data_IF_754289799247
#
_entry.id   IF_754289799247
#
_cell.length_a   1.000
_cell.length_b   1.000
_cell.length_c   1.000
_cell.angle_alpha   90.00
_cell.angle_beta   90.00
_cell.angle_gamma   90.00
#
_symmetry.space_group_name_H-M   'P 1'
#
loop_
_entity.id
_entity.type
_entity.pdbx_description
1 polymer ?
#
# COMPACT_ATOMS: atom_id res chain seq x y z
N UNK A 1 3.73 -10.39 19.67
CA UNK A 1 2.85 -10.01 20.25
C UNK A 1 2.10 -11.39 20.29
N UNK A 2 1.57 -11.91 19.70
CA UNK A 2 0.34 -12.92 19.69
C UNK A 2 0.41 -13.70 21.27
N UNK A 3 1.18 -13.75 22.06
CA UNK A 3 1.66 -14.07 23.27
C UNK A 3 0.90 -13.00 24.79
N UNK A 4 0.50 -11.39 23.95
CA UNK A 4 0.25 -10.53 25.07
C UNK A 4 -1.49 -10.55 24.69
N UNK A 5 -1.86 -10.87 26.02
CA UNK A 5 -3.21 -10.75 26.35
C UNK A 5 -4.21 -9.40 26.16
N UNK A 6 -3.23 -8.08 25.88
CA UNK A 6 -3.89 -6.98 25.42
C UNK A 6 -3.85 -6.94 24.24
N UNK A 7 -2.76 -7.28 23.85
CA UNK A 7 -2.90 -7.28 22.53
C UNK A 7 -4.37 -8.16 21.88
N UNK A 8 -4.10 -9.84 22.01
CA UNK A 8 -5.30 -10.73 21.39
C UNK A 8 -6.83 -10.24 21.74
N UNK A 9 -7.18 -9.15 22.81
CA UNK A 9 -8.14 -8.66 23.76
C UNK A 9 -8.94 -7.61 22.43
N UNK A 10 -7.73 -6.54 21.94
CA UNK A 10 -8.37 -5.56 20.72
C UNK A 10 -8.05 -6.28 19.97
N UNK A 11 -6.97 -7.50 19.48
CA UNK A 11 -7.14 -8.23 17.73
C UNK A 11 -9.18 -8.58 18.00
N UNK A 12 -9.38 -9.41 18.68
CA UNK A 12 -10.62 -10.02 18.80
C UNK A 12 -11.87 -8.85 18.25
N UNK A 13 -11.62 -8.45 19.31
CA UNK A 13 -12.80 -6.78 19.20
C UNK A 13 -12.93 -6.71 18.16
N UNK A 14 -11.81 -5.97 16.61
CA UNK A 14 -11.22 -5.67 15.82
C UNK A 14 -11.92 -6.72 15.05
N UNK A 15 -11.60 -7.85 15.23
CA UNK A 15 -11.74 -9.14 13.88
C UNK A 15 -13.77 -9.07 14.41
N UNK A 16 -14.38 -8.77 15.69
CA UNK A 16 -15.45 -9.25 15.86
C UNK A 16 -16.32 -7.95 14.95
N UNK A 17 -16.00 -6.92 14.75
CA UNK A 17 -16.45 -5.53 13.79
C UNK A 17 -16.35 -5.87 12.61
N UNK A 18 -15.14 -7.17 12.09
CA UNK A 18 -14.67 -6.97 10.58
C UNK A 18 -15.18 -8.18 9.71
N UNK A 19 -15.15 -8.94 10.57
CA UNK A 19 -15.11 -11.11 10.13
C UNK A 19 -16.34 -11.07 9.79
N UNK A 20 -17.64 -10.81 10.32
CA UNK A 20 -19.01 -10.82 9.86
C UNK A 20 -19.80 -10.83 8.68
N UNK A 21 -18.73 -9.68 8.28
CA UNK A 21 -19.41 -9.34 6.85
C UNK A 21 -18.88 -9.62 5.70
N UNK A 22 -18.04 -10.13 5.45
CA UNK A 22 -17.17 -10.85 4.37
C UNK A 22 -17.38 -12.61 4.37
N UNK A 23 -18.18 -12.95 5.89
CA UNK A 23 -18.38 -14.70 5.87
C UNK A 23 -19.21 -14.10 6.10
N UNK A 24 -20.48 -13.26 6.04
CA UNK A 24 -21.42 -13.72 6.45
C UNK A 24 -22.60 -13.16 4.64
N UNK A 25 -21.61 -12.77 4.19
CA UNK A 25 -21.52 -12.95 2.34
C UNK A 25 -21.51 -14.01 1.63
N UNK A 26 -20.46 -15.04 2.11
CA UNK A 26 -19.96 -16.01 1.98
C UNK A 26 -20.92 -16.60 1.72
N UNK A 27 -21.20 -17.46 3.24
CA UNK A 27 -22.08 -17.92 3.51
C UNK A 27 -23.64 -17.63 3.01
N UNK A 28 -24.40 -16.55 2.55
CA UNK A 28 -25.33 -16.77 1.79
C UNK A 28 -25.13 -17.33 0.33
N UNK A 29 -24.21 -17.10 -0.31
CA UNK A 29 -23.43 -17.85 -1.34
C UNK A 29 -24.18 -17.25 -2.74
N UNK A 30 -24.71 -16.13 -2.54
CA UNK A 30 -25.40 -15.39 -4.08
C UNK A 30 -24.02 -14.46 -4.27
N UNK A 31 -24.51 -13.92 -5.59
CA UNK A 31 -23.21 -12.97 -5.96
C UNK A 31 -23.85 -11.82 -5.43
N UNK A 32 -24.21 -11.54 -5.65
CA UNK A 32 -24.90 -9.95 -4.97
C UNK A 32 -24.40 -9.59 -3.23
N UNK A 33 -24.42 -10.90 -2.48
CA UNK A 33 -23.88 -10.93 -1.03
C UNK A 33 -22.53 -11.19 -0.97
N UNK A 34 -22.29 -12.06 -2.31
CA UNK A 34 -20.37 -11.99 -1.54
C UNK A 34 -19.98 -10.79 -2.27
N UNK A 35 -20.71 -10.19 -3.30
CA UNK A 35 -19.81 -8.72 -3.24
C UNK A 35 -20.58 -7.65 -2.29
N UNK A 36 -21.76 -7.96 -1.94
CA UNK A 36 -21.81 -6.46 -0.56
C UNK A 36 -21.26 -7.20 0.86
N UNK A 37 -21.07 -8.02 1.09
CA UNK A 37 -20.05 -8.74 1.83
C UNK A 37 -18.47 -8.65 1.93
N UNK A 38 -18.09 -8.47 0.93
CA UNK A 38 -17.09 -8.39 0.25
C UNK A 38 -16.46 -6.80 0.72
N UNK A 39 -17.19 -5.96 -0.12
CA UNK A 39 -17.35 -4.45 -0.25
C UNK A 39 -17.25 -4.24 1.57
N UNK A 40 -18.25 -4.76 2.45
CA UNK A 40 -18.72 -4.26 3.75
C UNK A 40 -17.43 -4.65 3.76
N UNK A 41 -17.21 -5.97 4.29
CA UNK A 41 -15.32 -6.19 4.62
C UNK A 41 -14.43 -5.82 4.69
N UNK A 42 -14.07 -5.38 3.52
CA UNK A 42 -13.51 -4.39 3.15
C UNK A 42 -13.08 -2.69 3.65
N UNK A 43 -14.57 -2.41 3.66
CA UNK A 43 -14.95 -1.25 4.03
C UNK A 43 -15.09 -0.98 5.72
N UNK A 44 -15.67 -2.15 6.20
CA UNK A 44 -15.30 -2.42 7.76
C UNK A 44 -13.74 -2.86 8.21
N UNK A 45 -13.05 -3.65 7.77
CA UNK A 45 -11.40 -3.72 7.75
C UNK A 45 -10.92 -2.29 7.82
N UNK A 46 -11.37 -1.67 7.08
CA UNK A 46 -10.85 -0.22 6.77
C UNK A 46 -11.18 0.62 7.99
N UNK A 47 -12.42 1.21 8.34
CA UNK A 47 -12.59 2.22 9.39
C UNK A 47 -12.81 1.45 10.67
N UNK A 48 -12.77 -0.03 11.24
CA UNK A 48 -13.06 -0.40 12.09
C UNK A 48 -11.67 0.08 13.03
N UNK A 49 -10.54 -0.75 12.40
CA UNK A 49 -8.75 -0.43 13.05
C UNK A 49 -8.76 1.04 12.71
N UNK A 50 -9.23 1.85 11.76
CA UNK A 50 -8.65 3.30 11.38
C UNK A 50 -9.48 4.25 12.49
N UNK A 51 -10.35 4.39 13.14
CA UNK A 51 -11.36 5.18 13.89
C UNK A 51 -10.80 4.66 15.50
N UNK A 52 -10.54 3.25 15.24
CA UNK A 52 -10.34 2.83 16.44
C UNK A 52 -9.18 3.26 17.10
N UNK A 53 -7.90 3.38 16.34
CA UNK A 53 -6.24 4.06 16.35
C UNK A 53 -6.23 5.27 16.86
N UNK A 54 -7.26 6.15 15.88
CA UNK A 54 -7.28 7.48 15.71
C UNK A 54 -7.73 8.14 17.49
N UNK A 55 -8.73 7.04 17.58
CA UNK A 55 -8.95 8.06 19.09
C UNK A 55 -8.85 6.85 20.41
N UNK A 56 -7.47 6.37 19.65
CA UNK A 56 -7.41 4.80 21.14
C UNK A 56 -6.91 5.81 21.95
N UNK A 57 -6.75 6.42 23.36
CA UNK A 57 -6.16 6.36 24.57
C UNK A 57 -5.75 5.59 25.08
N UNK A 58 -6.03 4.39 25.72
CA UNK A 58 -5.43 3.55 26.11
C UNK A 58 -5.37 1.71 25.87
N UNK A 59 -4.77 1.29 26.84
CA UNK A 59 -4.58 -0.47 25.71
C UNK A 59 -3.20 -0.68 24.67
N UNK A 60 -3.34 -1.26 24.27
CA UNK A 60 -1.93 -2.16 23.83
C UNK A 60 -1.69 -1.22 22.37
N UNK A 61 -0.56 -0.54 22.16
CA UNK A 61 -0.02 0.42 21.13
C UNK A 61 -0.52 1.36 21.32
N UNK A 62 -1.43 1.95 22.05
CA UNK A 62 -1.79 3.83 22.24
C UNK A 62 -0.76 4.86 22.15
N UNK A 63 0.61 3.80 22.69
CA UNK A 63 1.77 4.61 21.98
C UNK A 63 1.71 5.37 21.04
N UNK A 64 0.97 4.61 19.52
CA UNK A 64 1.54 5.10 18.68
C UNK A 64 -0.04 5.82 18.30
N UNK A 65 -1.19 5.65 18.78
CA UNK A 65 -2.13 6.51 18.49
C UNK A 65 -2.68 6.90 16.96
N UNK A 66 -2.41 8.09 16.94
CA UNK A 66 -2.69 8.53 15.15
C UNK A 66 -1.83 7.66 14.50
N UNK A 67 -0.88 8.01 14.67
CA UNK A 67 0.40 7.33 13.80
C UNK A 67 0.00 6.02 13.72
N UNK A 68 -0.43 5.31 14.13
CA UNK A 68 -1.36 3.71 13.88
C UNK A 68 -2.21 4.14 12.81
N UNK A 69 -3.11 5.23 12.82
CA UNK A 69 -4.37 5.06 12.05
C UNK A 69 -4.05 5.26 11.08
N UNK A 70 -2.74 6.55 10.72
CA UNK A 70 -2.44 6.44 9.52
C UNK A 70 -0.90 5.89 8.71
N UNK A 71 -0.97 4.81 9.13
CA UNK A 71 -0.23 3.69 8.48
C UNK A 71 -1.47 2.65 8.15
N UNK A 72 -2.54 2.13 8.93
CA UNK A 72 -3.03 1.69 8.74
C UNK A 72 -4.23 2.26 7.34
N UNK A 73 -4.11 3.29 6.84
CA UNK A 73 -5.06 3.59 5.81
C UNK A 73 -4.03 2.94 4.37
N UNK A 74 -2.96 3.21 3.79
CA UNK A 74 -2.36 2.85 2.53
C UNK A 74 -1.99 1.53 3.09
N UNK A 75 -1.66 0.78 4.22
CA UNK A 75 -1.79 -0.80 4.12
C UNK A 75 -2.94 -1.32 3.79
N UNK A 76 -4.23 -0.96 4.53
CA UNK A 76 -5.31 -1.77 4.50
C UNK A 76 -5.59 -1.77 2.70
N UNK A 77 -5.68 -0.54 2.22
CA UNK A 77 -5.77 -0.26 0.71
C UNK A 77 -4.95 -1.55 0.00
N UNK A 78 -3.80 -1.04 0.44
CA UNK A 78 -2.44 -2.36 -0.21
C UNK A 78 -3.25 -3.80 -0.18
N UNK A 79 -3.99 -3.97 1.32
CA UNK A 79 -4.34 -5.26 1.32
C UNK A 79 -5.65 -5.59 0.63
N UNK A 80 -6.09 -4.50 0.29
CA UNK A 80 -7.86 -4.88 -0.26
C UNK A 80 -7.24 -5.44 -2.07
N UNK A 81 -5.98 -4.43 -2.20
CA UNK A 81 -5.69 -4.92 -3.89
C UNK A 81 -4.89 -6.03 -4.24
N UNK A 82 -4.94 -6.38 -2.95
CA UNK A 82 -3.84 -8.28 -2.98
C UNK A 82 -5.07 -8.97 -3.04
N UNK A 83 -6.10 -8.90 -1.82
CA UNK A 83 -7.34 -9.80 -1.79
C UNK A 83 -7.84 -9.76 -2.74
N UNK A 84 -8.69 -8.49 -3.49
CA UNK A 84 -8.88 -8.37 -4.87
C UNK A 84 -8.50 -9.49 -5.89
N UNK A 85 -6.87 -9.53 -6.03
CA UNK A 85 -6.32 -10.81 -6.86
C UNK A 85 -6.51 -12.22 -6.50
N UNK A 86 -6.61 -12.08 -5.08
CA UNK A 86 -6.54 -13.59 -4.47
C UNK A 86 -8.17 -13.52 -5.13
N UNK A 87 -9.15 -13.35 -4.33
CA UNK A 87 -10.51 -13.54 -4.56
C UNK A 87 -10.64 -13.68 -5.80
N UNK A 88 -10.79 -12.96 -6.87
CA UNK A 88 -10.48 -13.24 -8.10
C UNK A 88 -10.55 -14.41 -8.72
N UNK A 89 -9.52 -14.93 -8.60
CA UNK A 89 -8.58 -15.88 -9.13
C UNK A 89 -8.55 -17.37 -8.39
N UNK A 90 -9.52 -17.32 -7.28
CA UNK A 90 -9.47 -18.43 -6.64
C UNK A 90 -11.35 -18.75 -6.57
N UNK A 91 -12.02 -17.87 -6.61
CA UNK A 91 -13.20 -17.92 -6.65
C UNK A 91 -14.14 -19.43 -7.66
N UNK A 92 -13.45 -19.17 -8.48
CA UNK A 92 -14.51 -20.52 -9.44
C UNK A 92 -14.17 -21.40 -8.62
N UNK A 93 -13.38 -21.79 -8.23
CA UNK A 93 -12.61 -22.84 -7.77
C UNK A 93 -13.24 -23.12 -6.19
N UNK A 94 -13.21 -22.25 -5.71
CA UNK A 94 -13.56 -21.94 -4.22
C UNK A 94 -15.23 -22.36 -4.31
N UNK A 95 -16.24 -21.73 -5.65
CA UNK A 95 -17.44 -21.91 -5.85
C UNK A 95 -17.95 -23.34 -6.05
N UNK A 96 -17.33 -23.82 -6.45
CA UNK A 96 -16.83 -25.44 -6.87
C UNK A 96 -16.76 -26.41 -6.16
N UNK A 97 -15.92 -25.96 -5.47
CA UNK A 97 -15.69 -26.78 -3.94
C UNK A 97 -16.57 -26.74 -2.73
N UNK A 98 -17.34 -25.09 -3.25
CA UNK A 98 -18.33 -24.97 -1.59
C UNK A 98 -19.77 -25.90 -2.11
N UNK A 99 -19.75 -26.23 -3.38
CA UNK A 99 -20.98 -26.75 -3.79
C UNK A 99 -20.72 -28.10 -3.16
N UNK A 100 -19.55 -28.93 -3.41
CA UNK A 100 -19.15 -29.83 -3.17
C UNK A 100 -19.09 -30.42 -1.49
N UNK A 101 -18.75 -29.45 -0.94
CA UNK A 101 -18.52 -29.58 0.53
C UNK A 101 -18.46 -27.78 1.50
N UNK A 102 -19.61 -27.05 1.50
CA UNK A 102 -20.06 -26.16 2.18
C UNK A 102 -19.53 -26.13 3.46
N UNK A 103 -19.41 -26.56 4.49
CA UNK A 103 -18.77 -26.45 5.72
C UNK A 103 -17.05 -26.30 6.11
N UNK A 104 -16.16 -26.96 5.44
CA UNK A 104 -15.24 -27.02 5.15
C UNK A 104 -14.42 -25.70 4.63
N UNK A 105 -15.32 -25.84 3.25
CA UNK A 105 -15.04 -24.37 2.50
C UNK A 105 -15.40 -23.09 3.09
N UNK A 106 -16.74 -22.95 3.86
CA UNK A 106 -16.96 -21.69 4.56
C UNK A 106 -15.59 -21.77 5.98
N UNK A 107 -15.34 -22.72 6.75
CA UNK A 107 -14.12 -22.54 7.73
C UNK A 107 -12.88 -21.74 6.50
N UNK A 108 -12.47 -22.36 5.66
CA UNK A 108 -11.24 -21.71 4.92
C UNK A 108 -11.40 -20.42 4.85
N UNK A 109 -12.40 -20.28 4.32
CA UNK A 109 -12.47 -18.88 3.79
C UNK A 109 -12.38 -18.24 4.94
N UNK A 110 -13.31 -18.40 5.75
CA UNK A 110 -12.94 -17.22 7.40
C UNK A 110 -11.74 -17.23 7.83
N UNK A 111 -10.94 -18.49 8.08
CA UNK A 111 -9.34 -18.60 7.95
C UNK A 111 -8.91 -17.73 7.26
N UNK A 112 -9.32 -17.48 5.70
CA UNK A 112 -8.36 -16.61 5.17
C UNK A 112 -8.48 -15.15 5.19
N UNK A 113 -9.95 -14.88 5.63
CA UNK A 113 -10.21 -13.41 6.03
C UNK A 113 -9.70 -12.87 7.09
N UNK A 114 -9.34 -13.88 8.56
CA UNK A 114 -8.79 -13.84 9.68
C UNK A 114 -7.53 -13.21 9.28
N UNK A 115 -6.83 -14.44 8.45
CA UNK A 115 -5.18 -14.13 8.25
C UNK A 115 -4.97 -12.80 7.90
N UNK A 116 -5.49 -12.24 7.14
CA UNK A 116 -5.58 -10.63 6.12
C UNK A 116 -5.27 -9.65 7.19
N UNK A 117 -6.81 -10.02 8.19
CA UNK A 117 -7.03 -9.06 8.66
C UNK A 117 -6.11 -8.80 10.48
N UNK A 118 -6.05 -9.81 10.59
CA UNK A 118 -4.74 -10.05 11.50
C UNK A 118 -3.11 -9.79 11.46
N UNK A 119 -2.95 -10.06 9.95
CA UNK A 119 -1.76 -9.72 9.60
C UNK A 119 -1.81 -8.06 9.21
N UNK A 120 -2.69 -7.38 8.86
CA UNK A 120 -2.39 -6.00 8.97
C UNK A 120 -3.00 -5.26 10.04
N UNK A 121 -3.29 -5.78 11.12
CA UNK A 121 -3.43 -5.07 12.63
C UNK A 121 -2.03 -5.42 13.36
N UNK A 122 -1.51 -6.65 13.16
CA UNK A 122 -0.02 -6.58 13.40
C UNK A 122 1.09 -6.37 12.64
N UNK A 123 0.96 -5.66 11.40
CA UNK A 123 1.75 -4.48 10.82
C UNK A 123 1.47 -2.93 11.37
N UNK A 124 0.45 -2.61 11.62
CA UNK A 124 -0.23 -1.79 12.22
C UNK A 124 0.57 -1.11 13.38
N UNK A 125 0.82 -2.14 13.98
CA UNK A 125 2.05 -1.74 15.43
C UNK A 125 3.19 -2.03 14.86
N UNK A 126 3.74 -3.25 13.87
CA UNK A 126 5.25 -3.06 13.96
C UNK A 126 6.09 -2.16 13.35
N UNK A 127 5.35 -1.07 12.01
CA UNK A 127 5.15 -0.20 11.22
C UNK A 127 6.11 0.88 11.97
N UNK A 128 4.55 1.27 12.88
CA UNK A 128 5.44 2.69 13.63
C UNK A 128 6.72 2.29 14.60
N UNK A 129 6.63 1.32 15.06
CA UNK A 129 7.79 1.17 15.98
C UNK A 129 8.95 0.77 15.38
N UNK A 130 8.63 0.41 13.90
CA UNK A 130 10.12 0.34 13.08
C UNK A 130 10.44 1.95 12.64
N UNK A 131 9.25 2.52 12.27
CA UNK A 131 9.64 3.85 11.98
C UNK A 131 10.15 4.63 13.13
N UNK A 132 9.70 4.64 14.24
CA UNK A 132 10.67 5.11 15.87
C UNK A 132 12.07 4.95 15.64
N UNK A 133 12.29 3.66 15.31
CA UNK A 133 13.71 2.83 15.78
C UNK A 133 14.37 3.67 14.84
N UNK A 134 13.95 3.75 13.60
CA UNK A 134 14.99 4.49 12.54
C UNK A 134 14.94 6.22 12.46
N UNK A 135 14.04 6.45 13.28
CA UNK A 135 14.04 8.36 13.81
C UNK A 135 15.12 8.42 14.62
N UNK A 136 15.66 7.49 15.55
CA UNK A 136 16.37 7.79 16.40
C UNK A 136 17.68 8.07 16.26
N UNK A 137 18.18 7.58 14.82
CA UNK A 137 19.13 7.75 13.75
C UNK A 137 19.14 8.49 13.10
N UNK A 138 18.38 9.87 13.04
CA UNK A 138 18.23 10.48 12.39
C UNK A 138 16.89 11.16 11.92
N UNK A 139 16.14 12.65 12.57
CA UNK A 139 15.19 13.19 11.76
C UNK A 139 15.22 13.30 10.35
N UNK A 140 15.88 13.03 9.66
CA UNK A 140 15.88 13.37 8.05
C UNK A 140 15.38 11.68 7.97
N UNK A 141 16.11 10.66 7.94
CA UNK A 141 15.94 9.36 8.02
C UNK A 141 14.12 8.80 8.13
N UNK A 142 13.74 9.48 9.30
CA UNK A 142 12.43 9.49 9.81
C UNK A 142 11.38 9.95 8.21
N UNK A 143 11.89 11.11 7.79
CA UNK A 143 10.72 11.83 6.70
C UNK A 143 10.94 11.59 5.42
N UNK A 144 12.14 10.82 5.24
CA UNK A 144 12.11 9.94 4.00
C UNK A 144 11.39 8.89 4.00
N UNK A 145 11.72 7.29 5.12
CA UNK A 145 11.38 6.62 5.35
C UNK A 145 9.33 6.23 4.89
N UNK A 146 9.15 7.60 5.96
CA UNK A 146 7.31 7.88 5.95
C UNK A 146 6.77 8.59 4.31
N UNK A 147 8.17 8.98 3.42
CA UNK A 147 7.46 9.69 2.25
C UNK A 147 7.54 8.59 1.36
N UNK A 148 8.62 7.27 1.48
CA UNK A 148 8.66 5.93 0.48
C UNK A 148 7.46 5.07 0.77
N UNK A 149 7.42 5.69 2.07
CA UNK A 149 5.66 4.36 2.46
C UNK A 149 4.72 4.83 2.17
N UNK A 150 4.26 6.10 1.91
CA UNK A 150 2.86 6.70 1.59
C UNK A 150 3.05 6.74 -0.02
N UNK A 151 4.16 7.36 -0.47
CA UNK A 151 4.29 7.03 -2.32
C UNK A 151 4.36 5.44 -2.81
N UNK A 152 5.07 4.83 -1.98
CA UNK A 152 5.37 3.67 -2.93
C UNK A 152 4.29 1.94 -2.37
N UNK A 153 3.68 2.34 -1.12
CA UNK A 153 2.84 1.09 -1.05
C UNK A 153 1.67 0.35 -1.68
N UNK A 154 0.82 1.61 -2.08
CA UNK A 154 -0.38 0.99 -2.60
C UNK A 154 0.42 0.47 -4.11
N UNK A 155 1.30 1.50 -4.61
CA UNK A 155 1.36 0.69 -6.07
C UNK A 155 2.63 -0.26 -6.08
N UNK A 156 3.51 -0.18 -4.92
CA UNK A 156 4.14 -2.07 -4.99
C UNK A 156 3.14 -2.92 -4.37
N UNK A 157 2.43 -3.18 -3.77
CA UNK A 157 1.00 -4.10 -3.69
C UNK A 157 0.22 -4.34 -4.87
N UNK A 158 0.09 -3.41 -5.88
CA UNK A 158 -0.76 -3.19 -7.09
C UNK A 158 0.48 -4.36 -7.82
N UNK A 159 1.70 -3.85 -8.11
CA UNK A 159 2.51 -4.50 -8.84
C UNK A 159 2.51 -5.79 -8.54
N UNK A 160 3.16 -5.90 -6.95
CA UNK A 160 3.36 -7.80 -6.42
C UNK A 160 1.78 -8.22 -6.91
N UNK A 161 0.45 -7.95 -6.72
CA UNK A 161 -1.43 -8.89 -6.98
C UNK A 161 -1.04 -9.22 -8.19
N UNK A 162 -0.52 -7.99 -8.99
CA UNK A 162 -0.73 -8.37 -11.23
C UNK A 162 0.63 -9.45 -11.01
N UNK A 163 1.50 -9.23 -10.54
CA UNK A 163 3.01 -10.35 -10.91
C UNK A 163 2.42 -11.47 -10.03
N UNK A 164 1.30 -11.48 -8.95
CA UNK A 164 0.95 -12.59 -8.04
C UNK A 164 -0.36 -13.45 -9.00
N UNK A 165 -1.30 -12.70 -10.10
CA UNK A 165 -2.29 -13.13 -11.07
C UNK A 165 -1.25 -13.60 -12.24
N UNK A 166 -0.53 -12.86 -12.81
CA UNK A 166 0.28 -13.34 -14.12
C UNK A 166 0.78 -14.70 -13.40
N UNK A 167 1.47 -15.41 -12.32
CA UNK A 167 2.01 -16.36 -12.19
C UNK A 167 1.10 -17.85 -11.83
N UNK A 168 0.00 -17.07 -10.95
CA UNK A 168 -0.92 -17.98 -10.20
C UNK A 168 -2.25 -18.43 -11.29
N UNK A 169 -2.44 -17.66 -12.26
CA UNK A 169 -3.51 -18.34 -13.56
C UNK A 169 -2.68 -18.79 -14.96
N UNK A 170 -1.44 -18.67 -14.73
CA UNK A 170 -0.69 -19.25 -15.92
C UNK A 170 -1.23 -18.19 -16.98
N UNK A 171 -1.53 -16.89 -17.41
CA UNK A 171 -2.56 -16.49 -18.08
C UNK A 171 -1.85 -16.77 -19.13
N UNK A 172 -1.70 -17.71 -20.05
CA UNK A 172 -1.79 -17.64 -21.68
C UNK A 172 -2.54 -16.75 -22.45
N UNK A 173 -2.18 -16.11 -21.93
CA UNK A 173 -2.56 -14.56 -22.87
C UNK A 173 -1.43 -14.55 -23.98
N UNK A 174 -1.94 -14.50 -25.26
CA UNK A 174 -1.27 -14.43 -26.00
C UNK A 174 -0.44 -13.34 -26.20
N UNK A 175 0.92 -12.95 -26.58
CA UNK A 175 1.99 -12.02 -25.80
C UNK A 175 1.42 -10.61 -26.35
N UNK A 176 0.41 -10.52 -27.31
CA UNK A 176 -0.05 -9.15 -27.21
C UNK A 176 -0.85 -8.50 -26.45
N UNK A 177 -1.94 -9.61 -26.10
CA UNK A 177 -2.79 -9.43 -24.81
C UNK A 177 -2.12 -9.35 -23.67
N UNK A 178 -0.77 -9.65 -23.37
CA UNK A 178 -0.26 -9.73 -21.97
C UNK A 178 0.37 -8.63 -22.18
N UNK A 179 1.04 -8.39 -23.31
CA UNK A 179 1.50 -6.99 -23.36
C UNK A 179 0.63 -5.40 -23.11
N UNK A 180 -0.09 -5.70 -23.49
CA UNK A 180 -1.59 -4.60 -23.42
C UNK A 180 -2.09 -4.53 -21.98
N UNK A 181 -2.54 -5.82 -21.20
CA UNK A 181 -2.78 -5.68 -19.82
C UNK A 181 -1.61 -5.10 -18.94
N UNK A 182 -0.35 -5.38 -18.90
CA UNK A 182 0.86 -4.83 -18.55
C UNK A 182 0.89 -3.59 -18.76
N UNK A 183 0.10 -2.68 -20.16
CA UNK A 183 0.64 -1.35 -20.27
C UNK A 183 -0.66 -0.80 -19.80
N UNK A 184 -1.79 -0.73 -19.32
CA UNK A 184 -2.53 -0.76 -18.84
C UNK A 184 -2.42 -0.48 -17.66
N UNK A 185 -2.19 -1.85 -17.05
CA UNK A 185 -1.89 -1.85 -15.81
C UNK A 185 -0.65 -0.67 -14.88
N UNK A 186 0.44 -0.88 -15.49
CA UNK A 186 1.76 -0.34 -15.60
C UNK A 186 1.26 1.22 -15.58
N UNK A 187 0.57 2.06 -16.31
CA UNK A 187 -0.42 3.12 -16.53
C UNK A 187 -1.22 3.18 -15.23
N UNK A 188 -1.81 2.83 -15.04
CA UNK A 188 -3.10 2.77 -13.94
C UNK A 188 -2.17 3.05 -12.55
N UNK A 189 -0.98 2.18 -12.21
CA UNK A 189 -0.04 2.17 -11.20
C UNK A 189 0.87 3.76 -11.44
N UNK A 190 1.42 3.88 -12.06
CA UNK A 190 2.15 5.30 -12.58
C UNK A 190 1.54 6.71 -12.37
N UNK A 191 -0.09 6.24 -12.83
CA UNK A 191 -0.63 7.48 -12.28
C UNK A 191 -0.94 7.35 -10.86
N UNK A 192 -1.49 6.51 -10.27
CA UNK A 192 -2.02 6.02 -9.22
C UNK A 192 -0.48 6.74 -8.06
N UNK A 193 1.06 6.52 -8.39
CA UNK A 193 1.90 6.09 -7.84
C UNK A 193 2.04 8.27 -7.71
N UNK A 194 1.83 8.77 -8.84
CA UNK A 194 2.16 10.38 -8.91
C UNK A 194 0.90 11.12 -8.50
N UNK A 195 -0.09 10.69 -8.06
CA UNK A 195 -0.96 11.20 -7.07
C UNK A 195 -0.77 10.72 -5.84
N UNK A 196 -0.36 9.66 -5.19
CA UNK A 196 0.19 9.66 -3.92
C UNK A 196 1.59 10.21 -3.66
N UNK A 197 2.24 10.77 -4.74
CA UNK A 197 3.45 11.11 -4.50
C UNK A 197 3.03 12.70 -4.51
N UNK A 198 2.17 13.25 -5.16
CA UNK A 198 1.61 15.13 -4.56
C UNK A 198 1.24 14.51 -3.21
N UNK A 199 0.10 13.66 -3.01
CA UNK A 199 0.07 13.81 -1.54
C UNK A 199 0.87 13.69 -0.54
N UNK A 200 2.19 12.99 -0.81
CA UNK A 200 2.84 12.57 0.29
C UNK A 200 3.94 13.75 0.22
N UNK A 201 4.41 14.76 -0.65
CA UNK A 201 5.07 15.92 -0.77
C UNK A 201 3.98 17.01 -0.13
N UNK A 202 3.06 17.20 -0.66
CA UNK A 202 2.03 18.44 -0.34
C UNK A 202 2.05 18.48 1.45
N UNK A 203 1.24 17.48 1.64
CA UNK A 203 0.61 17.04 3.00
C UNK A 203 1.71 16.38 4.20
N UNK A 204 1.84 15.45 3.80
CA UNK A 204 2.40 14.22 4.76
C UNK A 204 4.24 15.16 5.39
N UNK A 205 4.79 15.48 4.35
CA UNK A 205 6.15 15.91 4.19
C UNK A 205 6.06 17.42 4.71
N UNK A 206 4.97 18.28 4.25
CA UNK A 206 4.47 19.32 4.89
C UNK A 206 4.75 19.36 6.58
N UNK A 207 4.01 18.42 6.90
CA UNK A 207 3.17 17.96 8.60
C UNK A 207 4.64 17.48 9.16
N UNK A 208 5.35 16.74 8.58
CA UNK A 208 6.50 16.19 9.06
C UNK A 208 7.64 17.00 9.20
N UNK A 209 7.83 18.34 8.51
CA UNK A 209 8.98 18.98 8.83
C UNK A 209 8.91 20.09 9.89
N UNK A 210 9.57 20.29 10.84
CA UNK A 210 10.11 21.39 11.48
C UNK A 210 10.63 22.87 10.95
N UNK A 211 10.16 23.74 11.74
CA UNK A 211 10.44 25.08 11.01
C UNK A 211 9.27 26.29 10.77
N UNK A 212 9.59 26.74 10.36
CA UNK A 212 9.31 28.30 10.04
C UNK A 212 8.10 27.46 8.74
N UNK A 213 6.57 28.57 8.61
CA UNK A 213 5.59 27.84 7.80
C UNK A 213 6.38 27.97 6.42
N UNK A 214 7.03 29.29 5.96
CA UNK A 214 7.68 29.73 4.90
C UNK A 214 9.05 29.03 4.33
N UNK A 215 9.68 28.16 5.25
CA UNK A 215 10.61 26.89 5.07
C UNK A 215 9.79 25.92 4.39
N UNK A 216 9.10 25.25 5.09
CA UNK A 216 8.46 24.02 5.36
C UNK A 216 7.55 23.78 3.81
N UNK A 217 6.85 24.84 3.27
CA UNK A 217 6.42 25.29 2.18
C UNK A 217 7.23 24.91 0.77
N UNK A 218 8.39 26.01 1.15
CA UNK A 218 9.70 25.77 0.01
C UNK A 218 10.09 24.26 -0.17
N UNK A 219 10.74 24.03 0.78
CA UNK A 219 11.31 22.10 1.05
C UNK A 219 9.95 21.47 0.50
N UNK A 220 8.83 21.12 0.45
CA UNK A 220 7.76 20.52 -0.24
C UNK A 220 7.27 21.05 -1.54
N UNK A 221 7.60 22.10 -1.64
CA UNK A 221 7.17 22.44 -3.50
C UNK A 221 8.75 22.08 -4.14
N UNK A 222 10.06 22.58 -3.93
CA UNK A 222 10.98 21.69 -4.52
C UNK A 222 11.46 20.35 -4.68
N UNK A 223 10.85 19.57 -3.17
CA UNK A 223 10.79 17.91 -3.23
C UNK A 223 9.60 17.60 -4.20
N UNK A 224 8.57 17.86 -3.85
CA UNK A 224 7.69 17.88 -5.14
C UNK A 224 8.03 17.78 -6.71
N UNK A 225 9.08 19.15 -6.84
CA UNK A 225 9.17 19.30 -8.45
C UNK A 225 10.75 18.17 -8.45
N UNK A 226 11.13 17.98 -7.74
CA UNK A 226 12.34 17.56 -7.98
C UNK A 226 12.29 15.82 -7.93
N UNK A 227 10.94 15.39 -6.93
CA UNK A 227 10.52 14.06 -7.18
C UNK A 227 9.68 13.79 -8.18
N UNK A 228 9.14 14.52 -9.29
CA UNK A 228 8.17 14.38 -10.48
C UNK A 228 9.68 14.68 -11.28
N UNK A 229 10.43 15.83 -11.52
CA UNK A 229 11.67 15.02 -12.38
C UNK A 229 12.74 13.99 -12.19
N UNK A 230 12.88 13.35 -11.11
CA UNK A 230 13.31 12.08 -11.48
C UNK A 230 12.74 10.42 -11.69
N UNK A 231 10.97 11.17 -11.61
CA UNK A 231 10.37 9.87 -11.82
C UNK A 231 10.47 9.82 -13.19
N UNK A 232 10.39 11.27 -14.13
CA UNK A 232 10.47 11.14 -15.43
C UNK A 232 11.66 10.97 -15.82
N UNK A 233 13.20 10.79 -15.53
CA UNK A 233 14.24 10.95 -15.96
C UNK A 233 14.46 9.55 -16.99
N UNK A 234 14.19 8.13 -16.21
CA UNK A 234 14.02 7.59 -16.70
C UNK A 234 13.77 7.17 -17.76
N UNK A 235 12.22 7.48 -18.20
CA UNK A 235 11.24 7.41 -19.55
C UNK A 235 12.07 8.31 -20.31
N UNK A 236 12.59 9.52 -19.99
CA UNK A 236 13.30 10.84 -21.30
C UNK A 236 14.10 9.70 -21.55
N UNK A 237 15.51 9.05 -21.04
CA UNK A 237 16.68 8.15 -20.91
C UNK A 237 15.88 6.94 -22.09
N UNK A 238 14.72 6.43 -21.79
CA UNK A 238 14.07 5.31 -22.53
C UNK A 238 13.86 5.54 -24.08
N UNK A 239 13.17 7.14 -24.32
CA UNK A 239 12.94 7.85 -25.43
C UNK A 239 13.59 8.21 -25.93
N UNK A 240 15.41 8.58 -25.72
CA UNK A 240 16.42 8.63 -26.96
C UNK A 240 17.55 7.28 -26.59
N UNK A 241 17.02 6.67 -26.22
CA UNK A 241 17.81 5.03 -26.70
C UNK A 241 17.36 4.19 -28.08
N UNK A 242 17.90 4.23 -28.88
CA UNK A 242 17.86 3.24 -30.37
C UNK A 242 17.24 2.09 -29.36
N UNK A 243 16.32 2.01 -30.28
CA UNK A 243 15.34 0.23 -30.59
C UNK A 243 16.58 -0.78 -30.30
N UNK A 244 16.06 -1.60 -29.33
CA UNK A 244 17.00 -2.61 -29.31
C UNK A 244 15.91 -3.58 -28.62
N UNK A 245 16.44 -4.76 -28.98
CA UNK A 245 15.37 -6.13 -28.94
C UNK A 245 15.41 -6.30 -27.00
N UNK A 246 16.55 -6.18 -26.41
CA UNK A 246 16.54 -6.01 -24.90
C UNK A 246 16.01 -4.97 -24.55
N UNK A 247 15.37 -4.08 -24.82
CA UNK A 247 14.10 -3.08 -24.18
C UNK A 247 13.15 -3.50 -24.15
N UNK A 248 12.57 -4.71 -24.55
CA UNK A 248 11.43 -5.21 -23.88
C UNK A 248 11.31 -5.75 -22.20
N UNK A 249 12.90 -6.00 -22.59
CA UNK A 249 12.68 -6.99 -20.93
C UNK A 249 13.30 -5.55 -19.82
N UNK A 250 14.42 -4.53 -20.58
CA UNK A 250 15.27 -3.98 -19.38
C UNK A 250 14.55 -2.69 -20.16
N UNK A 251 14.34 -1.97 -20.37
CA UNK A 251 13.92 -0.37 -20.51
C UNK A 251 13.74 0.56 -19.23
N UNK A 252 14.39 1.52 -19.48
CA UNK A 252 14.74 2.27 -18.17
C UNK A 252 13.54 3.10 -17.65
N UNK A 253 12.71 3.14 -18.52
CA UNK A 253 11.24 3.19 -18.22
C UNK A 253 10.34 2.97 -16.93
N UNK A 254 10.86 1.38 -17.02
CA UNK A 254 10.46 0.26 -16.05
C UNK A 254 10.85 0.74 -14.84
N UNK A 255 12.01 1.72 -14.41
CA UNK A 255 12.74 1.57 -13.00
C UNK A 255 11.84 2.39 -11.97
N UNK A 256 11.49 3.44 -12.42
CA UNK A 256 10.30 4.22 -11.39
C UNK A 256 9.10 3.16 -11.12
N UNK A 257 8.75 2.42 -11.85
CA UNK A 257 7.61 1.28 -11.78
C UNK A 257 8.68 0.28 -10.68
N UNK A 258 9.22 0.09 -10.32
CA UNK A 258 9.93 -1.29 -9.51
C UNK A 258 9.98 -0.68 -7.67
N UNK A 259 8.67 -1.17 -7.68
CA UNK A 259 8.62 -0.83 -6.10
C UNK A 259 8.76 -0.72 -5.12
N UNK A 260 8.66 0.05 -4.15
CA UNK A 260 9.57 0.10 -3.01
C UNK A 260 10.88 0.93 -2.97
N UNK A 261 11.96 0.08 -4.22
CA UNK A 261 13.11 0.62 -4.30
C UNK A 261 13.09 1.44 -5.09
N UNK A 262 12.26 1.68 -5.62
CA UNK A 262 11.97 3.65 -6.79
C UNK A 262 12.00 4.34 -5.35
N UNK A 263 11.02 4.05 -5.12
CA UNK A 263 10.43 5.43 -3.85
C UNK A 263 11.76 5.43 -2.75
N UNK A 264 12.43 4.58 -2.53
CA UNK A 264 13.26 4.94 -1.42
C UNK A 264 14.60 5.94 -2.10
N UNK A 265 15.29 5.78 -3.21
CA UNK A 265 16.18 6.79 -3.92
C UNK A 265 14.98 7.53 -4.29
N UNK A 266 14.06 7.88 -5.12
CA UNK A 266 13.27 8.94 -5.29
C UNK A 266 12.93 10.23 -4.45
N UNK A 267 12.30 9.44 -3.18
CA UNK A 267 12.09 10.47 -2.04
C UNK A 267 13.34 10.90 -1.34
N UNK A 268 14.28 10.39 -1.44
CA UNK A 268 15.19 10.72 -0.87
C UNK A 268 16.02 11.46 -1.20
N UNK A 269 16.43 11.64 -2.97
CA UNK A 269 16.94 12.34 -3.37
C UNK A 269 16.50 13.85 -3.39
N UNK A 270 15.30 14.16 -3.58
CA UNK A 270 14.02 14.56 -3.62
C UNK A 270 13.75 15.79 -2.20
N UNK A 271 13.41 14.72 -1.58
CA UNK A 271 13.98 15.59 -0.17
C UNK A 271 15.24 16.44 -0.01
N UNK A 272 16.02 15.55 -0.06
CA UNK A 272 17.93 16.59 -0.05
C UNK A 272 17.84 17.73 -0.50
N UNK A 273 17.15 17.26 -2.68
CA UNK A 273 17.42 18.69 -3.26
C UNK A 273 16.49 19.64 -2.58
N UNK A 274 15.11 19.59 -2.31
CA UNK A 274 14.54 20.32 -1.87
C UNK A 274 14.80 21.10 -0.46
N UNK A 275 15.74 20.49 0.31
CA UNK A 275 16.37 20.70 1.51
C UNK A 275 17.23 21.94 1.16
N UNK A 276 18.47 21.23 0.49
CA UNK A 276 19.50 22.52 -0.11
C UNK A 276 18.93 23.76 -1.27
N UNK A 277 18.08 23.58 -1.76
CA UNK A 277 17.21 24.85 -2.55
C UNK A 277 16.62 25.60 -1.43
N UNK A 278 16.05 25.18 -0.62
CA UNK A 278 15.52 25.82 0.87
C UNK A 278 16.56 26.64 1.91
N UNK A 279 17.81 25.94 2.01
CA UNK A 279 19.02 26.60 2.67
C UNK A 279 19.36 27.74 1.56
N UNK A 280 19.05 27.60 0.60
CA UNK A 280 20.18 28.57 -0.40
C UNK A 280 19.14 29.47 -0.72
N UNK A 281 17.75 29.59 -0.62
CA UNK A 281 17.15 30.76 -0.56
C UNK A 281 16.72 31.33 0.31
N UNK A 282 16.87 30.98 1.98
CA UNK A 282 16.51 31.59 3.19
C UNK A 282 18.33 31.50 3.78
N UNK A 283 19.72 31.47 3.26
CA UNK A 283 20.69 32.32 3.68
C UNK A 283 20.65 33.59 3.60
#
# INVERSE_FOLDING_TARGET
>A
MIKNKKFIHQLLWLLAGILPWGFGGFLVHTAEAMAVGTLAYWGMGLLVPFLFFLFQRKGYGCEWGALRAAVHLPLWISFIILQMVIFWSYLPMADKAFKESPIPISLAFFIVLTLFAVAAIMLDYLLPSLYEKLSEKGACRKVWLGAAYFSGLIPGFAILSFLGLYYANGMRLDPFTASFFLLEVFSFVFYGKIILGMMTFGIYLFLALSGTKGRRITVCAFSGIFWLMLLYIPMVISLHLPQASWQVYMDPSYLPMIPFVSDLWLTGIAIWGGKKVTEWIFR
#
